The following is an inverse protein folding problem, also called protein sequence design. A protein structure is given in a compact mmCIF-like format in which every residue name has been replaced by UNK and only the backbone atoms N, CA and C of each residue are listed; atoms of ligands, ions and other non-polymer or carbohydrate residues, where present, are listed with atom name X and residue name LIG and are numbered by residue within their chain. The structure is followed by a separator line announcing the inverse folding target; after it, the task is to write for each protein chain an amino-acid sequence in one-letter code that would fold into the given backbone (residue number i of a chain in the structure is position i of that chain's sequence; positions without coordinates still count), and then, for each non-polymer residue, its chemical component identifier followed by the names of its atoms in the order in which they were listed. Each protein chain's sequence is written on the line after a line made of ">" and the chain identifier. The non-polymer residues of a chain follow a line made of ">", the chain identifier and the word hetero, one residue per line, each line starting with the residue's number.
data_IF_647558717929
#
_entry.id   IF_647558717929
#
_cell.length_a   1.000
_cell.length_b   1.000
_cell.length_c   1.000
_cell.angle_alpha   90.00
_cell.angle_beta   90.00
_cell.angle_gamma   90.00
#
_symmetry.space_group_name_H-M   'P 1'
#
loop_
_entity.id
_entity.type
_entity.pdbx_description
1 polymer ?
#
# COMPACT_ATOMS: atom_id res chain seq x y z
N UNK A 1 14.16 4.86 -2.71
CA UNK A 1 13.73 3.31 -1.87
C UNK A 1 12.86 2.04 -1.38
N UNK A 2 11.53 2.88 -1.97
CA UNK A 2 10.52 2.14 -1.69
C UNK A 2 9.99 0.98 -3.29
N UNK A 3 10.59 1.25 -3.97
CA UNK A 3 10.67 0.04 -4.89
C UNK A 3 10.94 -1.13 -5.52
N UNK A 4 12.35 -1.31 -4.83
CA UNK A 4 13.09 -2.52 -4.49
C UNK A 4 12.17 -3.37 -3.36
N UNK A 5 11.48 -2.75 -2.43
CA UNK A 5 11.00 -3.33 -1.48
C UNK A 5 10.08 -4.33 -1.96
N UNK A 6 9.06 -3.55 -2.83
CA UNK A 6 8.28 -4.19 -3.75
C UNK A 6 8.25 -5.39 -5.07
N UNK A 7 9.32 -4.91 -5.72
CA UNK A 7 10.00 -6.33 -6.33
C UNK A 7 10.20 -7.38 -6.14
N UNK A 8 11.18 -7.30 -4.61
CA UNK A 8 11.25 -8.47 -3.56
C UNK A 8 10.66 -9.06 -2.96
N UNK A 9 9.18 -8.45 -2.69
CA UNK A 9 8.49 -8.67 -2.31
C UNK A 9 7.12 -9.60 -3.09
N UNK A 10 7.18 -9.47 -4.28
CA UNK A 10 6.52 -9.78 -5.06
C UNK A 10 7.67 -11.03 -6.00
N UNK A 11 8.96 -10.86 -5.74
CA UNK A 11 9.69 -12.14 -5.88
C UNK A 11 9.59 -13.25 -5.17
N UNK A 12 8.93 -12.97 -3.79
CA UNK A 12 9.26 -13.72 -2.69
C UNK A 12 7.38 -14.67 -2.71
N UNK A 13 6.57 -13.74 -2.81
CA UNK A 13 5.58 -14.00 -3.26
C UNK A 13 4.70 -14.92 -4.29
N UNK A 14 5.22 -14.87 -5.30
CA UNK A 14 5.32 -15.77 -6.42
C UNK A 14 6.38 -17.10 -6.06
N UNK A 15 7.63 -17.00 -5.70
CA UNK A 15 8.66 -18.16 -5.33
C UNK A 15 7.94 -19.01 -3.88
N UNK A 16 7.12 -18.50 -3.12
CA UNK A 16 6.23 -18.88 -1.86
C UNK A 16 5.03 -19.81 -2.89
N UNK A 17 4.58 -19.20 -3.58
CA UNK A 17 3.43 -19.88 -4.46
C UNK A 17 3.81 -20.55 -5.02
N UNK A 18 5.10 -20.69 -6.10
CA UNK A 18 5.64 -22.30 -6.71
C UNK A 18 6.09 -23.03 -5.87
N UNK A 19 6.59 -23.09 -5.07
CA UNK A 19 6.74 -24.02 -3.54
C UNK A 19 5.93 -24.83 -3.44
N UNK A 20 4.35 -23.77 -2.90
CA UNK A 20 3.53 -24.70 -2.65
C UNK A 20 2.86 -25.07 -3.52
N UNK A 21 2.85 -24.85 -4.73
CA UNK A 21 2.43 -25.63 -6.39
C UNK A 21 3.08 -27.45 -6.28
N UNK A 22 4.64 -27.15 -5.94
CA UNK A 22 5.33 -28.41 -5.85
C UNK A 22 4.85 -28.98 -4.64
N UNK A 23 5.19 -28.26 -3.50
CA UNK A 23 4.75 -29.28 -2.10
C UNK A 23 3.50 -30.11 -2.71
N UNK A 24 2.09 -29.27 -3.12
CA UNK A 24 0.78 -29.73 -3.00
C UNK A 24 0.94 -31.09 -3.95
N UNK A 25 2.20 -30.85 -5.23
CA UNK A 25 2.05 -32.12 -6.06
C UNK A 25 2.64 -33.22 -5.42
N UNK A 26 3.33 -32.89 -4.98
CA UNK A 26 4.58 -34.08 -3.86
C UNK A 26 4.81 -33.79 -2.40
N UNK A 27 3.66 -34.18 -1.45
CA UNK A 27 4.53 -33.81 -0.29
C UNK A 27 5.46 -34.14 0.62
N UNK A 28 6.16 -33.29 1.14
CA UNK A 28 6.96 -34.01 1.67
C UNK A 28 7.65 -32.50 2.38
N UNK A 29 8.50 -32.42 3.93
CA UNK A 29 8.95 -31.68 4.46
C UNK A 29 10.14 -30.61 4.29
N UNK A 30 10.56 -31.31 3.01
CA UNK A 30 11.65 -30.28 2.36
C UNK A 30 11.24 -29.59 1.39
N UNK A 31 10.32 -29.58 0.42
CA UNK A 31 9.44 -28.52 0.05
C UNK A 31 8.21 -27.60 1.01
N UNK A 32 8.09 -28.17 1.71
CA UNK A 32 7.24 -27.07 2.53
C UNK A 32 8.65 -25.93 3.55
N UNK A 33 9.07 -26.61 3.58
CA UNK A 33 10.36 -26.31 4.43
C UNK A 33 10.89 -24.48 3.36
N UNK A 34 10.90 -25.08 2.28
CA UNK A 34 10.94 -23.99 0.91
C UNK A 34 9.76 -23.06 1.31
N UNK A 35 8.90 -23.66 1.10
CA UNK A 35 7.31 -22.68 1.57
C UNK A 35 7.37 -21.69 2.63
N UNK A 36 7.88 -22.04 3.64
CA UNK A 36 7.82 -21.45 4.98
C UNK A 36 9.42 -20.19 4.40
N UNK A 37 10.39 -20.64 4.20
CA UNK A 37 11.67 -20.34 4.17
C UNK A 37 10.99 -18.53 2.91
N UNK A 38 10.82 -18.78 1.84
CA UNK A 38 10.41 -17.97 1.08
C UNK A 38 9.48 -17.00 1.43
N UNK A 39 8.47 -17.79 2.16
CA UNK A 39 7.18 -16.72 2.89
C UNK A 39 7.79 -15.66 4.27
N UNK A 40 8.75 -16.87 4.86
CA UNK A 40 9.17 -15.46 5.63
C UNK A 40 9.88 -14.58 5.67
N UNK A 41 11.09 -14.35 4.34
CA UNK A 41 11.71 -14.01 3.45
C UNK A 41 10.81 -12.64 2.97
N UNK A 42 9.59 -13.29 2.18
CA UNK A 42 8.66 -12.19 1.88
C UNK A 42 7.71 -11.19 2.91
N UNK A 43 7.59 -12.11 4.20
CA UNK A 43 7.30 -11.07 5.33
C UNK A 43 8.32 -9.96 5.75
N UNK A 44 9.72 -10.07 5.79
CA UNK A 44 10.83 -9.34 5.93
C UNK A 44 10.85 -8.24 4.80
N UNK A 45 10.71 -8.23 3.50
CA UNK A 45 10.02 -7.80 2.46
C UNK A 45 9.61 -6.61 2.57
N UNK A 46 8.34 -7.18 2.69
CA UNK A 46 7.05 -6.48 2.83
C UNK A 46 6.17 -6.71 3.77
N UNK A 47 5.74 -6.14 4.68
CA UNK A 47 4.11 -6.72 5.67
C UNK A 47 2.84 -7.06 4.60
N UNK A 48 3.07 -6.53 3.48
CA UNK A 48 1.73 -6.82 2.70
C UNK A 48 1.62 -8.35 2.25
N UNK A 49 2.59 -9.15 2.50
CA UNK A 49 2.60 -10.59 2.41
C UNK A 49 2.02 -11.50 3.51
N UNK A 50 1.49 -10.30 4.49
CA UNK A 50 0.69 -11.81 5.38
C UNK A 50 -0.83 -11.95 5.10
N UNK A 51 -1.16 -11.74 3.66
CA UNK A 51 -2.41 -12.42 3.01
C UNK A 51 -2.33 -13.21 2.45
N UNK A 52 -0.76 -13.80 1.76
CA UNK A 52 -0.10 -15.18 1.31
C UNK A 52 -0.75 -16.49 1.70
N UNK A 53 -1.20 -16.26 2.92
CA UNK A 53 -1.40 -17.83 3.41
C UNK A 53 -3.55 -18.08 3.02
N UNK A 54 -3.77 -17.11 2.99
CA UNK A 54 -5.46 -17.16 2.35
C UNK A 54 -5.73 -17.45 0.98
N UNK A 55 -4.45 -16.63 -0.01
CA UNK A 55 -4.14 -16.87 -1.40
C UNK A 55 -3.68 -17.82 -1.69
N UNK A 56 -3.15 -19.30 -0.73
CA UNK A 56 -2.99 -20.48 -1.23
C UNK A 56 -4.23 -21.44 -0.60
N UNK A 57 -4.97 -21.02 0.07
CA UNK A 57 -6.36 -21.28 0.16
C UNK A 57 -6.92 -21.00 -1.01
N UNK A 58 -7.42 -20.07 -1.58
CA UNK A 58 -7.55 -19.99 -3.16
C UNK A 58 -7.08 -20.62 -3.85
N UNK A 59 -5.68 -20.80 -4.39
CA UNK A 59 -5.09 -21.96 -4.78
C UNK A 59 -5.15 -23.49 -4.85
N UNK A 60 -5.39 -23.98 -3.35
CA UNK A 60 -6.29 -25.21 -3.37
C UNK A 60 -7.38 -25.00 -3.89
N UNK A 61 -8.42 -24.34 -3.48
CA UNK A 61 -10.14 -24.35 -4.36
C UNK A 61 -9.91 -24.79 -5.93
N UNK A 62 -8.34 -23.94 -6.31
CA UNK A 62 -8.27 -23.33 -8.22
C UNK A 62 -7.32 -22.89 -7.90
N UNK A 63 -6.11 -23.17 -9.18
CA UNK A 63 -6.48 -23.98 -9.85
C UNK A 63 -5.87 -25.75 -9.49
N UNK A 64 -5.45 -25.94 -7.84
CA UNK A 64 -5.21 -27.31 -7.53
C UNK A 64 -6.38 -28.30 -7.49
N UNK A 65 -7.17 -27.55 -7.16
CA UNK A 65 -8.29 -29.07 -7.03
C UNK A 65 -8.25 -29.71 -6.08
N UNK A 66 -7.44 -29.22 -4.46
CA UNK A 66 -7.74 -29.95 -3.47
C UNK A 66 -8.86 -29.80 -2.47
N UNK A 67 -9.57 -29.21 -3.08
CA UNK A 67 -10.64 -28.97 -1.83
C UNK A 67 -11.85 -30.16 -2.16
N UNK A 68 -12.39 -31.18 -1.80
CA UNK A 68 -13.72 -31.97 -1.96
C UNK A 68 -14.70 -31.24 -2.50
N UNK A 69 -14.88 -31.87 -3.78
CA UNK A 69 -16.32 -31.51 -4.38
C UNK A 69 -16.27 -29.89 -4.71
N UNK A 70 -15.22 -29.31 -4.97
CA UNK A 70 -14.61 -28.45 -5.61
C UNK A 70 -14.19 -28.67 -7.18
N UNK A 71 -13.68 -27.33 -8.08
CA UNK A 71 -13.84 -27.29 -9.23
C UNK A 71 -12.44 -28.27 -9.79
N UNK A 72 -12.72 -28.94 -10.87
CA UNK A 72 -11.74 -29.45 -11.06
C UNK A 72 -10.35 -28.85 -11.36
N UNK A 73 -9.29 -29.11 -11.06
CA UNK A 73 -7.97 -28.91 -10.65
C UNK A 73 -7.85 -28.60 -12.63
N UNK A 74 -6.76 -27.69 -12.43
CA UNK A 74 -5.80 -27.67 -14.07
C UNK A 74 -4.92 -28.28 -14.32
N UNK A 75 -4.72 -29.00 -15.26
CA UNK A 75 -4.11 -29.86 -16.31
C UNK A 75 -2.81 -29.56 -15.95
N UNK A 76 -1.51 -30.47 -15.34
CA UNK A 76 -0.64 -30.33 -15.47
C UNK A 76 -0.41 -29.39 -14.02
N UNK A 77 -1.36 -28.72 -13.47
CA UNK A 77 -1.02 -28.31 -12.01
C UNK A 77 -1.75 -29.45 -10.63
N UNK A 78 -2.42 -30.47 -11.36
CA UNK A 78 -2.78 -31.26 -10.20
C UNK A 78 -2.04 -32.30 -10.06
N UNK A 79 -1.85 -32.08 -8.42
CA UNK A 79 -1.00 -33.71 -7.78
C UNK A 79 -1.11 -34.56 -8.73
N UNK A 80 -0.15 -35.32 -9.12
CA UNK A 80 -0.04 -36.90 -9.28
C UNK A 80 0.02 -37.58 -8.44
N UNK A 81 -1.33 -38.02 -7.65
CA UNK A 81 -1.57 -39.03 -6.69
C UNK A 81 -2.77 -39.45 -6.18
N UNK A 82 -3.69 -40.54 -7.03
CA UNK A 82 -4.68 -41.17 -6.62
C UNK A 82 -4.35 -41.97 -5.07
N UNK A 83 -4.52 -40.90 -4.00
CA UNK A 83 -4.77 -40.96 -2.80
C UNK A 83 -6.32 -41.20 -2.18
N UNK A 84 -6.45 -42.54 -1.81
CA UNK A 84 -7.76 -43.04 -1.71
C UNK A 84 -8.29 -42.11 -0.85
N UNK A 85 -9.74 -41.71 -0.61
CA UNK A 85 -10.80 -40.19 -0.53
C UNK A 85 -10.73 -40.62 0.75
N UNK A 86 -9.84 -39.83 1.41
CA UNK A 86 -10.16 -39.28 2.64
C UNK A 86 -11.31 -38.71 2.75
N UNK A 87 -11.94 -38.74 3.92
CA UNK A 87 -13.19 -38.26 4.39
C UNK A 87 -13.20 -36.53 4.09
N UNK A 88 -14.72 -35.81 3.87
CA UNK A 88 -13.80 -34.49 3.05
C UNK A 88 -13.78 -33.61 4.59
N UNK A 89 -14.04 -33.87 5.49
CA UNK A 89 -13.14 -33.04 6.97
C UNK A 89 -11.88 -33.49 7.44
N UNK A 90 -11.66 -34.70 6.73
CA UNK A 90 -10.14 -35.03 7.15
C UNK A 90 -8.85 -33.78 6.09
N UNK A 91 -9.80 -34.25 4.66
CA UNK A 91 -9.07 -32.93 3.88
C UNK A 91 -9.19 -31.44 4.06
N UNK A 92 -10.45 -30.73 4.37
CA UNK A 92 -9.89 -30.08 4.94
C UNK A 92 -9.62 -29.05 5.99
N UNK A 93 -9.55 -30.19 7.37
CA UNK A 93 -8.33 -30.05 7.94
C UNK A 93 -7.29 -30.64 8.12
N UNK A 94 -6.59 -30.69 7.01
CA UNK A 94 -5.65 -30.89 6.29
C UNK A 94 -5.09 -29.49 5.59
N UNK A 95 -5.93 -29.68 4.81
CA UNK A 95 -5.08 -28.30 4.17
C UNK A 95 -5.22 -26.84 5.23
N UNK A 96 -6.13 -26.68 6.40
CA UNK A 96 -6.29 -26.27 7.59
C UNK A 96 -4.95 -26.18 8.08
N UNK A 97 -4.24 -27.04 8.62
CA UNK A 97 -2.90 -27.47 9.18
C UNK A 97 -1.74 -27.30 8.18
N UNK A 98 -1.76 -27.31 7.26
CA UNK A 98 -0.98 -26.90 6.42
C UNK A 98 -0.48 -25.10 6.18
N UNK A 99 -1.50 -24.38 6.76
CA UNK A 99 -1.83 -23.12 6.67
C UNK A 99 -1.28 -22.35 8.02
N UNK A 100 -1.41 -23.11 9.31
CA UNK A 100 -1.00 -22.46 11.01
C UNK A 100 0.00 -22.09 10.96
N UNK A 101 1.13 -22.82 10.54
CA UNK A 101 2.26 -22.33 10.54
C UNK A 101 2.68 -20.92 9.42
N UNK A 102 2.30 -20.77 8.80
CA UNK A 102 1.96 -19.32 7.66
C UNK A 102 1.41 -18.57 8.56
N UNK A 103 0.16 -18.49 8.88
CA UNK A 103 -0.71 -17.45 9.82
C UNK A 103 -0.31 -17.23 10.96
N UNK A 104 0.21 -17.99 11.65
CA UNK A 104 0.84 -18.09 12.64
C UNK A 104 1.98 -16.67 12.80
N UNK A 105 3.44 -17.10 11.80
CA UNK A 105 4.12 -16.05 11.49
C UNK A 105 3.74 -14.55 10.23
N UNK A 106 2.44 -14.69 9.81
CA UNK A 106 2.07 -13.59 9.49
C UNK A 106 1.45 -12.76 10.78
N UNK A 107 0.95 -13.63 11.84
CA UNK A 107 0.02 -12.52 12.79
C UNK A 107 1.16 -12.43 13.54
N UNK A 108 2.18 -12.96 14.05
CA UNK A 108 4.05 -12.40 14.28
C UNK A 108 4.00 -10.87 13.82
N UNK A 109 4.39 -11.25 12.76
CA UNK A 109 5.18 -9.87 11.80
C UNK A 109 4.04 -9.11 11.94
N UNK A 110 2.60 -9.11 11.53
CA UNK A 110 1.85 -8.34 11.52
C UNK A 110 1.73 -7.51 12.92
N UNK A 111 1.66 -7.98 14.03
CA UNK A 111 2.13 -7.48 15.49
C UNK A 111 3.44 -6.56 15.71
N UNK A 112 4.20 -7.52 14.95
CA UNK A 112 5.92 -6.49 15.11
C UNK A 112 5.61 -5.11 14.21
N UNK A 113 4.78 -5.40 13.33
CA UNK A 113 4.54 -4.05 12.53
C UNK A 113 3.85 -3.24 13.01
N UNK A 114 2.87 -3.42 14.08
CA UNK A 114 1.92 -2.18 14.52
C UNK A 114 2.55 -1.60 15.79
N UNK A 115 3.61 -2.63 16.28
CA UNK A 115 4.23 -2.18 17.30
C UNK A 115 5.50 -0.84 16.80
N UNK A 116 5.94 -1.43 15.67
CA UNK A 116 7.13 -0.40 15.54
C UNK A 116 6.42 0.82 14.56
N UNK A 117 5.03 1.20 13.73
CA UNK A 117 4.42 1.76 13.88
C UNK A 117 4.04 2.87 14.55
N UNK A 118 3.83 2.25 15.54
CA UNK A 118 3.02 3.07 16.96
C UNK A 118 4.38 3.52 17.01
N UNK A 119 5.47 3.29 17.49
CA UNK A 119 6.60 4.37 18.23
C UNK A 119 7.19 4.73 17.29
N UNK A 120 6.81 4.69 15.72
CA UNK A 120 7.04 5.83 15.03
C UNK A 120 6.44 7.09 14.49
N UNK A 121 5.14 6.56 15.67
CA UNK A 121 4.28 7.90 15.34
C UNK A 121 3.37 7.86 14.02
N UNK A 122 3.61 7.10 13.52
CA UNK A 122 2.86 6.59 11.70
C UNK A 122 1.75 6.02 11.63
N UNK A 123 1.34 5.75 12.69
CA UNK A 123 -0.13 5.08 13.07
C UNK A 123 -0.86 6.15 13.14
N UNK A 124 -2.15 6.67 12.85
CA UNK A 124 -2.93 7.56 13.05
C UNK A 124 -3.83 6.49 13.90
N UNK A 125 -3.79 7.48 14.77
CA UNK A 125 -5.04 7.07 16.50
C UNK A 125 -6.36 6.88 16.04
N UNK A 126 -7.25 6.15 16.71
CA UNK A 126 -8.71 6.07 15.93
C UNK A 126 -9.21 7.49 17.18
N UNK A 127 -9.13 8.21 17.96
CA UNK A 127 -8.99 9.12 18.46
C UNK A 127 -8.93 10.35 17.41
N UNK A 128 -8.23 10.46 15.91
CA UNK A 128 -8.05 11.17 15.10
C UNK A 128 -9.03 11.09 13.83
N UNK A 129 -9.17 9.22 13.88
CA UNK A 129 -9.70 8.96 12.84
C UNK A 129 -10.66 7.84 13.40
N UNK A 130 -11.83 8.02 13.36
CA UNK A 130 -12.64 6.68 13.54
C UNK A 130 -12.63 5.53 12.61
N UNK A 131 -13.25 4.37 13.20
CA UNK A 131 -13.45 3.46 12.09
C UNK A 131 -14.41 3.84 10.63
N UNK A 132 -15.76 4.75 10.86
CA UNK A 132 -16.46 4.59 10.32
C UNK A 132 -15.95 5.20 8.46
N UNK A 133 -15.17 6.58 8.68
CA UNK A 133 -14.32 7.02 7.59
C UNK A 133 -13.36 5.92 6.85
N UNK A 134 -12.73 5.46 7.78
CA UNK A 134 -11.93 4.27 7.36
C UNK A 134 -12.57 3.08 6.69
N UNK A 135 -13.71 2.69 6.78
CA UNK A 135 -14.47 1.96 6.28
C UNK A 135 -15.07 2.71 5.15
N UNK A 136 -15.58 3.68 5.25
CA UNK A 136 -16.09 4.65 3.90
C UNK A 136 -15.20 4.50 3.17
N UNK A 137 -13.86 5.18 3.34
CA UNK A 137 -12.23 4.90 2.27
C UNK A 137 -12.24 3.67 2.15
N UNK A 138 -12.23 2.78 2.68
CA UNK A 138 -11.74 1.46 2.24
C UNK A 138 -12.74 0.79 0.59
N UNK A 139 -14.15 1.02 1.32
CA UNK A 139 -15.13 0.49 0.33
C UNK A 139 -14.92 1.29 -1.23
N UNK A 140 -14.61 2.48 -1.20
CA UNK A 140 -14.80 4.07 -2.32
C UNK A 140 -13.12 3.37 -3.11
N UNK A 141 -12.44 3.11 -2.45
CA UNK A 141 -10.69 2.88 -2.98
C UNK A 141 -10.90 1.43 -3.57
N UNK A 142 -11.79 0.45 -3.06
CA UNK A 142 -11.82 -0.71 -3.90
C UNK A 142 -12.35 -0.41 -5.26
N UNK A 143 -13.28 0.21 -5.03
CA UNK A 143 -13.87 0.80 -6.75
C UNK A 143 -12.78 1.58 -7.65
N UNK A 144 -12.48 2.21 -6.70
CA UNK A 144 -11.15 3.22 -7.44
C UNK A 144 -9.99 2.63 -7.86
N UNK A 145 -9.36 1.59 -7.72
CA UNK A 145 -8.30 0.76 -8.24
C UNK A 145 -9.10 -0.22 -9.07
N UNK A 146 -10.26 -0.52 -8.92
CA UNK A 146 -10.60 -1.24 -10.72
C UNK A 146 -11.16 -0.04 -11.53
N UNK A 147 -11.50 1.18 -11.51
CA UNK A 147 -11.12 2.61 -12.52
C UNK A 147 -9.69 2.49 -12.85
N UNK A 148 -8.62 2.70 -12.15
CA UNK A 148 -7.38 2.73 -11.93
C UNK A 148 -6.63 1.20 -13.04
N UNK A 149 -7.41 0.57 -12.72
CA UNK A 149 -7.01 -0.98 -13.55
C UNK A 149 -7.44 -0.77 -15.20
N UNK A 150 -8.42 -0.20 -15.57
CA UNK A 150 -8.85 0.04 -16.86
C UNK A 150 -8.56 1.44 -17.07
N UNK A 151 -8.78 2.48 -16.06
CA UNK A 151 -7.92 3.73 -17.13
C UNK A 151 -7.22 4.58 -15.81
N UNK A 152 -5.78 4.34 -15.77
CA UNK A 152 -4.71 4.58 -15.19
C UNK A 152 -4.30 6.00 -14.87
N UNK A 153 -5.50 7.36 -14.73
CA UNK A 153 -5.18 8.92 -15.18
C UNK A 153 -6.27 9.49 -14.66
N UNK A 154 -6.51 10.62 -13.75
CA UNK A 154 -4.65 11.00 -13.70
C UNK A 154 -3.96 10.31 -12.39
N UNK A 155 -3.09 9.92 -12.82
CA UNK A 155 -1.77 9.87 -11.39
C UNK A 155 -0.76 10.91 -10.58
N UNK A 156 -1.28 10.59 -9.32
CA UNK A 156 -0.61 11.62 -8.54
C UNK A 156 0.38 10.75 -7.78
N UNK A 157 1.70 11.58 -7.21
CA UNK A 157 2.25 11.17 -6.10
C UNK A 157 1.65 10.28 -4.56
N UNK A 158 0.81 11.71 -4.54
CA UNK A 158 -0.16 11.19 -3.24
C UNK A 158 -1.73 11.77 -3.51
N UNK A 159 -1.99 10.70 -2.71
CA UNK A 159 -4.09 10.91 -2.72
C UNK A 159 -4.39 11.11 -1.73
N UNK A 160 -4.52 12.99 -1.38
CA UNK A 160 -4.97 13.22 0.08
C UNK A 160 -6.64 12.19 0.68
N UNK A 161 -6.59 12.22 1.45
CA UNK A 161 -7.88 11.53 1.92
C UNK A 161 -8.58 12.46 2.81
N UNK A 162 -9.76 12.53 1.58
CA UNK A 162 -10.53 13.72 1.84
C UNK A 162 -12.22 12.80 2.23
N UNK A 163 -12.97 13.30 3.20
CA UNK A 163 -14.10 12.88 3.54
C UNK A 163 -14.90 12.31 2.85
N UNK A 164 -15.44 11.26 2.65
CA UNK A 164 -16.22 10.49 1.69
C UNK A 164 -17.64 10.45 1.72
N UNK A 165 -18.68 11.29 0.85
CA UNK A 165 -20.01 11.07 1.20
C UNK A 165 -20.27 10.04 1.51
N UNK A 166 -21.21 9.64 2.45
CA UNK A 166 -22.17 8.52 2.79
C UNK A 166 -22.35 7.71 1.84
N UNK A 167 -23.13 8.24 0.48
CA UNK A 167 -23.59 7.89 -0.65
C UNK A 167 -22.63 7.41 -1.43
N UNK A 168 -21.82 8.03 -1.56
CA UNK A 168 -20.24 6.96 -1.93
C UNK A 168 -20.21 5.87 -1.49
N UNK A 169 -19.74 5.86 -0.28
CA UNK A 169 -19.72 4.33 0.38
C UNK A 169 -20.66 3.89 0.55
N UNK A 170 -21.77 3.89 0.70
CA UNK A 170 -23.10 3.09 0.40
C UNK A 170 -23.15 2.93 -0.76
N UNK A 171 -22.73 3.21 -1.79
CA UNK A 171 -22.57 3.17 -3.11
C UNK A 171 -22.27 1.74 -3.53
N UNK A 172 -20.86 2.42 -3.65
CA UNK A 172 -19.30 1.27 -3.22
C UNK A 172 -19.59 0.16 -2.63
N UNK A 173 -20.13 -0.28 -1.65
CA UNK A 173 -20.42 -1.10 -1.07
C UNK A 173 -21.20 -1.98 -1.63
N UNK A 174 -22.59 -1.62 -1.56
CA UNK A 174 -23.56 -2.65 -2.69
C UNK A 174 -23.16 -2.63 -4.11
N UNK A 175 -22.29 -2.44 -4.63
CA UNK A 175 -21.88 -2.45 -6.34
C UNK A 175 -21.17 -3.80 -5.79
N UNK A 176 -20.10 -3.40 -4.84
CA UNK A 176 -19.01 -4.46 -4.11
C UNK A 176 -19.66 -5.79 -4.02
N UNK A 177 -20.47 -5.44 -3.14
CA UNK A 177 -21.44 -7.38 -2.67
C UNK A 177 -22.26 -7.36 -3.88
N UNK A 178 -22.98 -6.78 -4.47
CA UNK A 178 -23.31 -7.82 -5.98
C UNK A 178 -22.81 -7.78 -6.65
N UNK A 179 -21.37 -7.67 -7.03
CA UNK A 179 -20.32 -8.39 -8.29
C UNK A 179 -19.43 -9.40 -7.19
N UNK A 180 -19.59 -9.42 -6.06
CA UNK A 180 -18.93 -10.44 -5.45
C UNK A 180 -20.25 -11.62 -5.43
N UNK A 181 -21.15 -11.18 -5.04
CA UNK A 181 -22.15 -12.32 -5.00
C UNK A 181 -22.52 -13.18 -6.66
N UNK A 182 -22.38 -12.14 -7.36
CA UNK A 182 -22.96 -12.49 -8.89
C UNK A 182 -21.05 -13.32 -8.83
N UNK A 183 -19.68 -12.92 -8.90
CA UNK A 183 -18.94 -13.59 -9.46
C UNK A 183 -18.59 -15.32 -8.39
N UNK A 184 -19.38 -14.83 -7.23
CA UNK A 184 -19.65 -16.38 -6.51
C UNK A 184 -20.20 -17.50 -6.96
N UNK A 185 -21.35 -16.79 -7.84
CA UNK A 185 -22.36 -17.70 -8.28
C UNK A 185 -22.00 -18.10 -9.22
N UNK A 186 -21.13 -18.11 -10.02
CA UNK A 186 -20.24 -18.55 -11.04
C UNK A 186 -18.77 -19.64 -10.27
N UNK A 187 -18.82 -19.56 -9.30
CA UNK A 187 -17.54 -20.14 -8.71
C UNK A 187 -17.57 -21.73 -9.28
N UNK A 188 -18.56 -22.42 -9.20
CA UNK A 188 -18.33 -23.73 -9.78
C UNK A 188 -18.02 -24.42 -11.29
N UNK A 189 -18.54 -23.03 -12.24
CA UNK A 189 -18.67 -23.28 -13.52
C UNK A 189 -16.96 -22.54 -14.26
N UNK A 190 -16.99 -21.21 -13.70
CA UNK A 190 -15.63 -19.95 -13.60
C UNK A 190 -14.78 -19.97 -12.52
N UNK A 191 -14.36 -20.68 -12.04
CA UNK A 191 -13.66 -20.76 -11.01
C UNK A 191 -12.77 -19.82 -10.90
N UNK A 192 -12.16 -19.46 -11.63
CA UNK A 192 -10.94 -17.90 -11.92
C UNK A 192 -11.81 -16.86 -11.93
N UNK A 193 -12.92 -17.20 -11.88
CA UNK A 193 -13.59 -15.63 -11.33
C UNK A 193 -13.48 -15.16 -10.01
N UNK A 194 -14.26 -16.20 -9.55
CA UNK A 194 -14.73 -16.07 -7.91
C UNK A 194 -12.77 -16.41 -6.86
N UNK A 195 -11.58 -16.67 -7.67
CA UNK A 195 -10.70 -16.96 -7.09
C UNK A 195 -9.48 -15.94 -7.28
N UNK A 196 -9.67 -15.04 -8.38
CA UNK A 196 -9.33 -14.21 -9.32
C UNK A 196 -9.54 -12.61 -8.14
N UNK A 197 -10.84 -12.51 -7.95
CA UNK A 197 -11.79 -11.74 -7.18
C UNK A 197 -11.45 -11.33 -5.74
N UNK A 198 -11.79 -12.87 -4.82
CA UNK A 198 -11.47 -13.06 -3.23
C UNK A 198 -9.70 -12.75 -3.25
N UNK A 199 -8.98 -13.15 -4.13
CA UNK A 199 -7.19 -12.58 -4.42
C UNK A 199 -7.53 -11.14 -4.43
N UNK A 200 -8.06 -10.34 -5.15
CA UNK A 200 -8.25 -8.70 -4.99
C UNK A 200 -8.39 -8.63 -3.99
N UNK A 201 -9.82 -9.15 -3.44
CA UNK A 201 -9.95 -8.47 -2.10
C UNK A 201 -9.05 -8.33 -1.27
N UNK A 202 -8.76 -10.00 -0.54
CA UNK A 202 -8.19 -10.02 0.65
C UNK A 202 -6.74 -9.66 0.51
N UNK A 203 -5.67 -9.70 -0.45
CA UNK A 203 -4.72 -8.93 -0.76
C UNK A 203 -4.73 -7.37 -0.25
N UNK A 204 -5.67 -6.72 -0.84
CA UNK A 204 -6.18 -5.67 -0.32
C UNK A 204 -6.01 -5.05 1.44
N UNK A 205 -6.79 -5.98 1.91
CA UNK A 205 -7.13 -5.61 3.17
C UNK A 205 -5.85 -4.93 3.95
N UNK A 206 -4.69 -4.89 4.34
CA UNK A 206 -3.64 -4.37 5.22
C UNK A 206 -3.30 -3.07 4.60
N UNK A 207 -3.94 -2.53 3.19
CA UNK A 207 -2.92 -1.28 2.85
C UNK A 207 -4.26 -0.45 2.12
N UNK A 208 -5.16 -1.10 2.26
CA UNK A 208 -6.96 -0.02 1.72
C UNK A 208 -7.09 0.43 3.06
N UNK A 209 -6.55 1.33 4.18
CA UNK A 209 -6.56 2.13 4.70
C UNK A 209 -7.56 1.87 6.28
N UNK A 210 -7.94 0.26 6.71
CA UNK A 210 -8.42 -0.06 7.86
C UNK A 210 -7.44 0.48 8.76
N UNK A 211 -6.50 -0.07 8.54
CA UNK A 211 -5.06 0.15 9.68
C UNK A 211 -4.75 1.60 9.08
N UNK A 212 -4.75 2.76 9.30
CA UNK A 212 -4.31 4.15 8.56
C UNK A 212 -3.00 4.14 8.81
N UNK A 213 -1.94 4.49 7.95
CA UNK A 213 -0.84 4.65 7.95
C UNK A 213 -0.30 5.77 7.05
N UNK A 214 0.06 7.11 7.82
CA UNK A 214 -0.32 8.21 6.80
C UNK A 214 -1.57 8.94 6.29
N UNK A 215 -1.53 9.97 5.53
CA UNK A 215 -2.76 10.72 5.58
C UNK A 215 -3.00 10.34 4.02
N UNK A 216 -2.84 9.30 3.56
CA UNK A 216 -2.91 9.11 2.07
C UNK A 216 -4.73 7.94 2.18
N UNK A 217 -5.51 8.27 1.07
CA UNK A 217 -6.41 7.78 0.65
C UNK A 217 -6.29 6.60 -0.05
N UNK A 218 -5.57 6.09 -1.17
CA UNK A 218 -4.98 5.11 -1.88
C UNK A 218 -3.22 5.25 -2.12
N UNK A 219 -2.88 4.31 -2.54
CA UNK A 219 -1.58 4.42 -3.17
C UNK A 219 -1.36 3.29 -4.29
N UNK A 220 -1.15 3.66 -5.33
CA UNK A 220 -0.91 3.14 -6.60
C UNK A 220 0.06 1.41 -6.61
N UNK A 221 0.86 2.35 -5.86
CA UNK A 221 2.20 0.87 -5.12
C UNK A 221 1.66 -0.40 -4.29
N UNK A 222 0.46 0.14 -4.23
CA UNK A 222 -0.50 -1.23 -3.59
C UNK A 222 -0.56 -2.52 -4.49
N UNK A 223 -1.13 -1.87 -5.79
CA UNK A 223 -1.46 -2.49 -7.22
C UNK A 223 -1.46 -3.72 -7.51
N UNK A 224 0.51 -4.10 -7.72
CA UNK A 224 1.43 -4.71 -7.68
C UNK A 224 1.01 -6.65 -7.89
N UNK A 225 0.08 -6.82 -6.30
CA UNK A 225 -0.01 -8.34 -6.14
C UNK A 225 -1.35 -8.60 -5.81
N UNK A 226 -2.60 -7.57 -5.68
CA UNK A 226 -3.69 -7.65 -6.18
C UNK A 226 -4.62 -7.82 -6.83
N UNK A 227 -3.56 -7.11 -8.22
CA UNK A 227 -4.13 -7.39 -9.61
C UNK A 227 -3.77 -8.18 -9.92
N UNK A 228 -2.84 -9.34 -9.32
CA UNK A 228 -2.31 -10.80 -9.94
C UNK A 228 -3.92 -11.40 -10.35
N UNK A 229 -4.68 -11.02 -8.71
CA UNK A 229 -6.13 -11.68 -9.35
C UNK A 229 -6.98 -11.06 -10.36
N UNK A 230 -7.19 -9.77 -10.45
CA UNK A 230 -8.09 -9.26 -11.47
C UNK A 230 -7.41 -9.87 -13.17
N UNK A 231 -6.41 -10.10 -12.74
CA UNK A 231 -5.44 -10.58 -14.30
C UNK A 231 -5.40 -12.05 -14.56
N UNK A 232 -6.02 -13.07 -13.39
CA UNK A 232 -6.39 -14.02 -13.59
C UNK A 232 -7.52 -13.95 -13.90
N UNK A 233 -8.65 -13.59 -13.66
CA UNK A 233 -9.93 -13.32 -14.14
C UNK A 233 -9.70 -12.99 -15.48
N UNK A 234 -9.16 -11.70 -16.26
CA UNK A 234 -8.95 -11.60 -17.06
C UNK A 234 -8.45 -12.23 -18.37
N UNK A 235 -7.71 -12.90 -18.35
CA UNK A 235 -6.36 -13.89 -18.98
C UNK A 235 -7.71 -14.94 -19.27
N UNK A 236 -8.17 -15.43 -17.86
CA UNK A 236 -8.84 -16.95 -18.58
C UNK A 236 -10.28 -16.26 -18.96
N UNK A 237 -10.89 -15.80 -19.04
CA UNK A 237 -11.82 -15.02 -19.29
C UNK A 237 -11.82 -14.61 -20.65
N UNK A 238 -10.89 -13.72 -20.93
CA UNK A 238 -10.43 -13.77 -22.38
C UNK A 238 -10.23 -15.20 -23.42
N UNK A 239 -9.82 -16.15 -22.81
CA UNK A 239 -9.16 -17.68 -23.24
C UNK A 239 -10.65 -17.81 -23.95
N UNK A 240 -11.63 -18.09 -22.81
CA UNK A 240 -12.73 -18.79 -22.57
C UNK A 240 -13.64 -17.66 -24.06
N UNK A 241 -13.91 -16.52 -23.98
CA UNK A 241 -14.67 -15.49 -24.53
C UNK A 241 -14.16 -15.83 -26.32
N UNK A 242 -12.91 -16.02 -26.59
CA UNK A 242 -11.79 -16.26 -27.84
C UNK A 242 -12.02 -17.41 -28.29
N UNK A 243 -12.76 -18.54 -27.39
CA UNK A 243 -12.32 -19.77 -27.82
C UNK A 243 -12.80 -20.41 -29.26
N UNK A 244 -13.71 -19.92 -29.82
CA UNK A 244 -13.64 -20.28 -31.17
C UNK A 244 -13.81 -19.33 -32.39
N UNK A 245 -12.95 -18.16 -32.26
CA UNK A 245 -12.26 -17.38 -33.16
C UNK A 245 -11.42 -18.08 -33.96
N UNK A 246 -12.00 -17.81 -35.04
CA UNK A 246 -10.58 -18.76 -36.82
C UNK A 246 -9.27 -17.77 -36.46
N UNK A 247 -9.50 -16.59 -36.33
CA UNK A 247 -8.06 -15.58 -35.96
C UNK A 247 -7.55 -15.27 -34.95
N UNK A 248 -7.54 -16.01 -33.65
CA UNK A 248 -7.55 -15.74 -32.40
C UNK A 248 -6.49 -15.26 -32.01
N UNK A 249 -5.41 -15.90 -31.86
CA UNK A 249 -3.78 -15.80 -32.14
C UNK A 249 -3.48 -14.20 -32.59
N UNK A 250 -3.86 -14.21 -33.76
CA UNK A 250 -3.24 -12.87 -34.41
C UNK A 250 -4.20 -11.43 -33.45
N UNK A 251 -5.43 -11.68 -33.74
CA UNK A 251 -6.39 -10.87 -33.22
C UNK A 251 -5.50 -10.33 -31.62
N UNK A 252 -5.83 -11.25 -30.68
CA UNK A 252 -4.81 -10.86 -29.57
C UNK A 252 -3.33 -10.57 -29.33
N UNK A 253 -3.01 -11.85 -30.39
CA UNK A 253 -1.17 -10.77 -30.57
C UNK A 253 -0.88 -9.93 -31.08
N UNK A 254 -2.24 -9.26 -31.66
CA UNK A 254 -2.32 -7.57 -32.30
C UNK A 254 -2.57 -6.77 -31.41
N UNK A 255 -4.04 -7.42 -30.52
CA UNK A 255 -4.08 -6.59 -29.09
C UNK A 255 -3.59 -5.99 -28.19
N UNK A 256 -2.51 -7.41 -27.37
CA UNK A 256 -1.13 -7.16 -26.78
C UNK A 256 -0.32 -6.64 -27.04
N UNK A 257 -0.05 -6.30 -28.35
CA UNK A 257 1.18 -5.21 -29.24
C UNK A 257 0.92 -3.69 -29.18
N UNK A 258 -0.56 -3.46 -29.41
CA UNK A 258 -1.33 -2.19 -28.94
C UNK A 258 -1.11 -1.61 -27.32
N UNK A 259 -1.37 -2.78 -26.91
CA UNK A 259 -1.85 -2.66 -25.60
C UNK A 259 -0.39 -2.17 -24.71
N UNK A 260 0.50 -2.91 -25.13
CA UNK A 260 1.95 -3.03 -24.45
C UNK A 260 2.35 -1.70 -25.32
N UNK A 261 2.14 -1.13 -26.77
CA UNK A 261 2.46 0.26 -27.21
C UNK A 261 2.33 1.37 -26.47
N UNK A 262 0.71 1.15 -26.01
CA UNK A 262 -0.16 2.29 -25.70
C UNK A 262 0.40 2.13 -23.80
N UNK A 263 0.66 1.23 -23.20
CA UNK A 263 1.24 1.53 -21.93
C UNK A 263 2.97 1.81 -21.88
N UNK A 264 3.66 1.43 -22.61
CA UNK A 264 4.93 2.17 -23.04
C UNK A 264 4.86 3.28 -23.34
N UNK A 265 4.14 4.11 -24.64
CA UNK A 265 4.07 5.78 -24.37
C UNK A 265 3.45 6.60 -23.20
N UNK A 266 2.56 5.54 -22.63
CA UNK A 266 2.08 6.38 -21.45
C UNK A 266 3.09 6.18 -20.35
N UNK A 267 3.86 5.32 -20.16
CA UNK A 267 4.68 4.96 -19.09
C UNK A 267 6.05 6.64 -19.47
N UNK A 268 6.03 6.72 -20.77
CA UNK A 268 7.14 7.54 -21.25
C UNK A 268 7.00 8.70 -20.78
N UNK A 269 5.66 9.15 -21.06
CA UNK A 269 5.00 10.52 -20.45
C UNK A 269 4.98 10.15 -19.30
N UNK A 270 4.32 9.35 -18.17
CA UNK A 270 4.26 9.57 -16.63
C UNK A 270 5.84 9.64 -16.35
N UNK A 271 7.06 9.30 -17.05
CA UNK A 271 8.27 9.26 -16.08
C UNK A 271 8.97 10.72 -16.47
N UNK A 272 8.20 11.43 -17.80
CA UNK A 272 8.49 12.59 -17.77
C UNK A 272 8.38 13.60 -17.04
N UNK A 273 7.26 13.40 -15.91
CA UNK A 273 6.88 14.07 -14.63
C UNK A 273 7.47 13.88 -12.98
N UNK A 274 8.16 13.02 -13.55
CA UNK A 274 10.13 12.62 -11.86
C UNK A 274 11.02 12.97 -12.48
N UNK A 275 11.22 13.51 -13.26
CA UNK A 275 12.29 14.36 -13.99
C UNK A 275 13.20 15.67 -12.80
N UNK A 276 11.75 16.31 -12.17
CA UNK A 276 12.67 16.70 -10.84
C UNK A 276 11.51 16.85 -9.91
N UNK A 277 11.40 17.51 -9.00
CA UNK A 277 10.58 17.87 -7.57
C UNK A 277 9.41 18.83 -7.87
N UNK A 278 9.81 19.78 -8.63
CA UNK A 278 9.37 21.45 -9.22
C UNK A 278 8.27 20.39 -10.32
N UNK A 279 8.37 20.21 -11.27
CA UNK A 279 7.91 19.39 -12.30
C UNK A 279 6.52 17.99 -11.81
N UNK A 280 7.10 17.09 -10.68
CA UNK A 280 6.31 16.35 -10.41
C UNK A 280 5.37 16.92 -9.50
N UNK A 281 5.41 18.06 -8.47
CA UNK A 281 4.77 18.40 -7.42
C UNK A 281 4.02 19.44 -7.98
N UNK A 282 4.08 20.11 -9.18
CA UNK A 282 3.20 20.99 -10.30
C UNK A 282 2.40 20.16 -10.51
N UNK A 283 2.68 19.15 -11.05
CA UNK A 283 1.97 18.10 -11.78
C UNK A 283 0.71 17.83 -10.98
N UNK A 284 1.22 17.04 -10.04
CA UNK A 284 -0.28 16.65 -8.54
C UNK A 284 -0.72 18.04 -8.40
N UNK A 285 -0.16 18.57 -8.11
CA UNK A 285 -1.18 20.40 -7.76
C UNK A 285 -1.95 20.25 -9.53
N UNK A 286 -1.45 20.31 -10.44
CA UNK A 286 -2.89 20.22 -12.01
C UNK A 286 -3.98 19.17 -11.22
N UNK A 287 -3.24 18.46 -10.87
CA UNK A 287 -4.92 16.91 -10.40
C UNK A 287 -5.27 17.14 -9.27
N UNK A 288 -4.43 17.85 -8.07
CA UNK A 288 -5.71 18.01 -7.15
C UNK A 288 -4.76 19.58 -6.51
N UNK A 289 -5.68 20.39 -6.39
CA UNK A 289 -5.02 22.24 -6.13
C UNK A 289 -5.05 21.76 -4.43
N UNK A 290 -5.74 20.93 -3.88
CA UNK A 290 -5.71 20.97 -2.27
C UNK A 290 -4.94 20.21 -1.67
N UNK A 291 -3.77 19.54 -2.46
CA UNK A 291 -2.99 18.59 -2.12
C UNK A 291 -2.08 19.02 -1.29
N UNK A 292 -2.01 19.34 -0.17
CA UNK A 292 -0.83 20.12 0.89
C UNK A 292 0.61 19.44 0.72
N UNK A 293 0.61 18.17 0.68
CA UNK A 293 1.48 17.20 0.62
C UNK A 293 2.61 17.72 -0.86
N UNK A 294 1.95 18.39 -1.80
CA UNK A 294 2.16 18.70 -3.02
C UNK A 294 3.05 20.33 -2.56
N UNK A 295 2.02 20.80 -2.08
CA UNK A 295 2.50 22.47 -1.60
C UNK A 295 3.52 22.42 -1.10
N UNK A 296 3.56 21.01 0.27
CA UNK A 296 4.65 21.09 0.86
C UNK A 296 6.24 20.84 0.55
N UNK A 297 5.87 19.81 0.07
CA UNK A 297 7.30 19.49 -0.73
C UNK A 297 7.67 19.91 -1.96
N UNK A 298 6.84 20.85 -2.50
CA UNK A 298 7.06 21.60 -3.31
C UNK A 298 7.94 23.15 -3.01
N UNK A 299 7.33 23.49 -1.82
CA UNK A 299 8.29 24.85 -1.15
C UNK A 299 9.83 23.92 -0.51
N UNK A 300 9.87 22.64 0.41
CA UNK A 300 10.63 22.51 0.19
C UNK A 300 11.78 22.49 -0.91
N UNK A 301 11.36 21.87 -2.17
CA UNK A 301 12.68 21.94 -3.46
C UNK A 301 12.80 23.49 -3.51
N UNK A 302 11.72 24.28 -3.61
CA UNK A 302 12.14 26.20 -3.70
C UNK A 302 12.99 26.09 -2.70
N UNK A 303 12.68 25.93 -1.42
CA UNK A 303 13.86 26.31 -0.45
C UNK A 303 15.40 25.72 -0.76
N UNK A 304 15.43 24.77 -1.19
CA UNK A 304 16.59 24.01 -1.57
C UNK A 304 17.28 24.72 -3.35
N UNK A 305 16.37 25.20 -3.91
CA UNK A 305 17.19 25.97 -5.06
C UNK A 305 17.17 27.85 -4.51
N UNK A 306 17.07 27.71 -3.35
CA UNK A 306 17.19 29.72 -2.95
C UNK A 306 16.25 30.17 -3.47
N UNK A 307 14.92 29.30 -3.80
CA UNK A 307 13.57 30.35 -4.13
C UNK A 307 13.22 30.50 -2.94
N UNK A 308 13.37 31.08 -2.21
CA UNK A 308 12.99 31.91 -0.80
C UNK A 308 11.42 31.82 -0.71
N UNK A 309 11.16 32.75 -1.57
CA UNK A 309 9.36 33.52 -1.20
C UNK A 309 9.21 32.81 -2.18
N UNK A 310 8.90 31.63 -3.20
CA UNK A 310 8.10 31.25 -3.31
C UNK A 310 7.90 29.52 -2.42
N UNK A 311 9.01 29.10 -1.88
CA UNK A 311 9.10 28.20 -0.83
C UNK A 311 7.85 29.05 0.23
N UNK A 312 8.02 29.77 0.80
CA UNK A 312 6.97 30.36 1.60
C UNK A 312 5.49 30.78 1.21
N UNK A 313 5.56 30.72 0.25
CA UNK A 313 4.21 30.97 -0.50
C UNK A 313 3.48 29.43 -0.24
N UNK A 314 4.43 28.44 -0.86
CA UNK A 314 4.27 27.02 -0.69
C UNK A 314 3.50 26.54 0.49
N UNK A 315 4.56 26.91 1.39
CA UNK A 315 4.51 26.75 2.75
C UNK A 315 3.71 27.03 3.19
N UNK A 316 2.39 28.47 3.31
CA UNK A 316 0.95 29.18 3.41
C UNK A 316 -0.26 28.50 3.20
N UNK A 317 0.27 27.74 1.67
CA UNK A 317 -0.90 27.00 0.96
C UNK A 317 -1.21 25.93 1.45
N UNK A 318 0.27 25.13 1.87
CA UNK A 318 0.11 24.17 2.73
C UNK A 318 -0.72 24.40 4.18
N UNK A 319 -0.69 25.18 4.94
CA UNK A 319 -0.77 25.20 5.84
C UNK A 319 -2.47 26.23 5.87
N UNK A 320 -2.71 26.37 4.85
CA UNK A 320 -4.06 26.86 4.70
C UNK A 320 -5.12 25.52 4.74
N UNK A 321 -4.90 25.06 3.88
CA UNK A 321 -5.60 23.22 3.67
C UNK A 321 -5.32 22.60 4.91
N UNK A 322 -3.81 22.18 5.16
CA UNK A 322 -3.79 21.61 6.86
C UNK A 322 -2.82 22.49 7.72
N UNK A 323 -3.91 23.00 8.32
CA UNK A 323 -3.13 24.05 9.48
C UNK A 323 -2.83 23.01 10.81
N UNK A 324 -2.50 21.49 10.81
CA UNK A 324 -1.84 21.11 11.50
C UNK A 324 -0.90 20.12 11.26
N UNK A 325 -0.21 20.29 9.89
CA UNK A 325 0.53 19.54 9.38
C UNK A 325 2.16 20.65 10.54
N UNK A 326 2.80 19.70 11.38
CA UNK A 326 3.81 19.87 11.73
C UNK A 326 5.24 20.22 11.08
N UNK A 327 4.69 19.87 10.58
CA UNK A 327 6.43 19.24 9.29
C UNK A 327 6.74 20.78 8.78
N UNK A 328 5.73 21.74 8.18
CA UNK A 328 5.42 22.69 7.83
C UNK A 328 5.65 24.00 8.37
N UNK A 329 5.15 24.20 9.49
CA UNK A 329 5.92 24.85 10.66
C UNK A 329 7.08 25.09 11.06
N UNK A 330 8.17 23.57 11.31
CA UNK A 330 9.43 23.73 11.38
C UNK A 330 10.35 23.92 10.28
N UNK A 331 9.69 23.69 8.94
CA UNK A 331 10.77 24.18 8.01
C UNK A 331 10.23 25.85 7.42
N UNK A 332 9.37 26.22 7.55
CA UNK A 332 8.86 27.86 7.62
C UNK A 332 10.20 28.44 8.60
N UNK A 333 9.77 27.75 9.79
CA UNK A 333 11.08 28.53 11.25
C UNK A 333 12.12 28.07 10.71
N UNK A 334 12.62 27.31 9.69
CA UNK A 334 14.12 27.25 9.45
C UNK A 334 14.35 28.31 8.53
N UNK A 335 13.78 28.48 7.82
CA UNK A 335 13.85 29.89 6.53
C UNK A 335 14.05 31.13 7.44
N UNK A 336 12.84 31.21 8.48
CA UNK A 336 12.85 32.61 9.04
C UNK A 336 14.12 32.60 9.94
N UNK A 337 14.93 31.59 10.46
CA UNK A 337 16.36 31.67 11.66
C UNK A 337 17.04 31.92 10.41
N UNK A 338 17.51 31.25 9.27
CA UNK A 338 18.30 31.90 8.31
C UNK A 338 18.14 33.10 7.55
N UNK A 339 16.67 34.26 7.46
CA UNK A 339 16.82 35.29 7.37
C UNK A 339 16.96 36.11 8.97
N UNK A 340 17.73 35.65 10.15
CA UNK A 340 17.83 36.05 11.19
C UNK A 340 16.45 37.03 11.95
N UNK A 341 15.21 36.37 11.52
CA UNK A 341 14.20 36.23 12.25
C UNK A 341 13.72 35.66 13.07
N UNK A 342 14.54 35.44 14.23
CA UNK A 342 14.81 34.48 15.14
C UNK A 342 13.75 34.44 16.17
N UNK A 343 12.94 35.67 16.61
CA UNK A 343 11.54 35.33 17.40
C UNK A 343 10.72 34.67 16.66
N UNK A 344 10.39 34.93 14.96
CA UNK A 344 9.29 34.69 14.76
C UNK A 344 9.62 32.98 14.16
N UNK A 345 11.07 32.68 14.50
CA UNK A 345 11.11 31.20 13.75
C UNK A 345 10.68 30.78 15.56
N UNK A 346 11.46 30.61 16.51
CA UNK A 346 11.25 30.07 17.54
C UNK A 346 9.68 30.05 17.98
N UNK A 347 8.42 31.05 17.37
CA UNK A 347 7.08 31.04 17.60
C UNK A 347 6.74 30.00 16.84
N UNK A 348 7.30 29.81 15.19
CA UNK A 348 6.89 28.54 14.41
C UNK A 348 7.75 27.37 14.84
N UNK A 349 8.60 27.17 15.51
CA UNK A 349 9.51 25.97 15.69
C UNK A 349 8.21 25.42 17.25
N UNK A 350 8.01 26.53 18.50
CA UNK A 350 6.93 26.07 19.41
C UNK A 350 5.49 25.89 19.19
N UNK A 351 4.99 26.08 17.79
CA UNK A 351 4.25 25.30 17.31
C UNK A 351 4.23 24.25 16.27
N UNK A 352 5.63 23.83 15.97
CA UNK A 352 5.56 22.36 15.09
C UNK A 352 5.83 21.63 16.53
N UNK A 353 6.39 22.01 17.64
CA UNK A 353 7.01 21.10 18.91
C UNK A 353 5.30 20.66 19.60
N UNK A 354 3.75 21.87 19.70
CA UNK A 354 2.59 21.91 19.91
C UNK A 354 2.28 20.84 19.57
N UNK A 355 2.07 20.82 18.30
CA UNK A 355 1.38 19.67 17.05
C UNK A 355 1.76 18.23 17.43
N UNK A 356 3.78 18.11 17.46
CA UNK A 356 3.84 16.80 17.66
C UNK A 356 5.44 16.92 18.91
N UNK A 357 4.35 16.86 20.29
CA UNK A 357 5.93 16.97 21.45
C UNK A 357 7.03 15.99 21.22
N UNK A 358 6.75 14.94 20.22
CA UNK A 358 7.34 13.62 20.80
C UNK A 358 8.76 13.80 19.63
N UNK A 359 8.60 14.59 18.66
CA UNK A 359 9.83 15.01 17.62
C UNK A 359 10.92 16.24 18.62
N UNK A 360 11.74 14.94 18.77
CA UNK A 360 13.02 15.88 19.57
C UNK A 360 14.19 16.40 18.37
N UNK A 361 13.75 16.23 17.05
CA UNK A 361 14.04 17.30 15.73
C UNK A 361 13.27 18.54 15.95
N UNK A 362 12.24 18.93 16.05
CA UNK A 362 11.86 20.53 16.52
C UNK A 362 12.31 20.87 17.58
N UNK A 363 12.81 20.32 18.71
CA UNK A 363 13.24 21.13 19.92
C UNK A 363 14.93 21.02 19.13
N UNK A 364 15.42 20.36 18.91
CA UNK A 364 16.89 20.47 18.32
C UNK A 364 17.07 22.08 17.88
N UNK A 365 16.02 21.90 16.67
CA UNK A 365 16.04 23.45 15.74
C UNK A 365 15.73 24.92 16.71
N UNK A 366 15.02 24.56 17.45
CA UNK A 366 14.46 25.48 18.62
C UNK A 366 15.85 25.61 19.21
N UNK A 367 16.36 24.75 20.24
CA UNK A 367 17.37 25.31 20.65
C UNK A 367 18.74 25.94 19.52
N UNK A 368 19.04 25.66 18.63
CA UNK A 368 19.57 26.41 17.51
C UNK A 368 19.42 27.53 17.40
N UNK A 369 18.04 27.87 17.33
CA UNK A 369 18.22 29.07 17.27
C UNK A 369 18.03 30.05 18.70
N UNK A 370 17.65 29.40 19.40
CA UNK A 370 18.19 30.39 20.75
C UNK A 370 19.76 30.74 20.82
N UNK A 371 20.30 29.22 20.33
CA UNK A 371 21.54 29.89 20.70
C UNK A 371 22.15 30.77 19.77
N UNK A 372 21.75 31.05 18.60
CA UNK A 372 21.88 32.21 17.64
C UNK A 372 21.81 33.42 17.94
N UNK A 373 20.71 33.20 19.04
CA UNK A 373 20.29 34.76 19.28
C UNK A 373 20.80 35.31 20.72
N UNK A 374 21.75 34.30 21.17
CA UNK A 374 22.74 34.88 22.76
C UNK A 374 21.70 33.79 23.35
N UNK A 375 20.28 33.32 23.37
CA UNK A 375 19.37 33.01 24.52
C UNK A 375 20.06 31.76 25.51
N UNK A 376 20.99 31.35 25.22
CA UNK A 376 22.43 30.19 25.98
C UNK A 376 21.29 29.23 26.76
N UNK A 377 20.82 30.04 27.82
CA UNK A 377 19.85 29.46 29.33
C UNK A 377 18.61 28.54 28.75
N UNK A 378 18.03 29.49 27.68
CA UNK A 378 16.73 28.41 27.05
C UNK A 378 17.16 27.76 26.04
N UNK A 379 18.64 27.55 25.52
CA UNK A 379 18.72 26.80 24.46
C UNK A 379 18.61 25.64 25.29
N UNK A 380 19.91 25.50 26.51
CA UNK A 380 19.97 24.81 27.30
C UNK A 380 18.61 23.70 27.71
N UNK A 381 17.79 24.51 28.08
CA UNK A 381 16.34 24.29 28.97
C UNK A 381 15.96 23.17 27.46
N UNK A 382 15.76 23.56 26.17
CA UNK A 382 15.01 23.11 25.27
C UNK A 382 16.18 21.53 24.74
N UNK A 383 17.42 21.97 24.89
CA UNK A 383 18.47 20.86 24.51
C UNK A 383 18.44 19.51 25.37
N UNK A 384 17.59 19.57 27.17
CA UNK A 384 17.64 18.85 27.61
C UNK A 384 16.68 17.87 27.10
N UNK A 385 15.41 18.18 27.00
CA UNK A 385 14.16 17.48 26.22
C UNK A 385 14.67 17.31 24.83
N UNK A 386 15.71 17.35 24.07
CA UNK A 386 16.06 16.15 22.82
C UNK A 386 17.04 15.21 23.40
N UNK A 387 17.52 14.93 24.38
CA UNK A 387 18.62 14.12 25.18
C UNK A 387 17.25 13.35 25.82
N UNK A 388 16.23 13.93 26.62
CA UNK A 388 15.45 13.03 27.44
C UNK A 388 14.72 12.06 26.15
N UNK A 389 14.01 12.54 25.43
CA UNK A 389 13.30 12.08 24.07
C UNK A 389 14.26 10.86 23.09
N UNK A 390 15.40 11.61 23.28
CA UNK A 390 16.92 10.61 22.47
C UNK A 390 16.52 9.50 23.46
N UNK A 391 16.91 9.72 24.75
CA UNK A 391 17.59 8.72 25.90
C UNK A 391 16.14 7.72 26.22
N UNK A 392 14.93 7.87 25.23
CA UNK A 392 13.48 6.98 25.86
C UNK A 392 13.63 6.15 24.23
N UNK A 393 14.45 6.70 23.50
CA UNK A 393 14.90 5.86 22.35
C UNK A 393 16.28 5.02 21.98
N UNK A 394 16.32 4.28 23.17
CA UNK A 394 17.40 3.21 23.12
C UNK A 394 17.78 3.07 24.68
N UNK A 395 17.99 1.37 24.29
CA UNK A 395 17.72 0.46 24.00
C UNK A 395 16.48 -0.41 23.47
#
# INVERSE_FOLDING_TARGET
>A
MSERKDVLSAFFWLATMLAYAGYAGAPSPRRYLLVLLFFTLGLMAKPMVVTLPFVLLLLDYWPLGRVPGGPPAVPGLAGGGERQPASPKSVYWQLLKEKIPLIALAALASLITLVAQKGSGALMPLAFRPLGPRIANALVAYVEYLVKLLWPFPMSFFYSLAPVPWWQSVGAGLALLAFSAWLLSQARRRPYLAVGWLWYLGTLVPVIGLVQVGDQALADRYTYIPFIGLFLMVAWGAAEATAGWRRRQTLLSTAAGVTLLACLLSTWVQVGYWRNSETLFNHALEIDKNNYMAYHHLGMALANQGKINQAVAAYHQTLAIAPRFSSTYNNLAIIYAEQGRFDEAAALFQEAIRLAPTNAGFYRNLALTYQQQGKISEAEAVMAQVLWLSGKRGP
#
